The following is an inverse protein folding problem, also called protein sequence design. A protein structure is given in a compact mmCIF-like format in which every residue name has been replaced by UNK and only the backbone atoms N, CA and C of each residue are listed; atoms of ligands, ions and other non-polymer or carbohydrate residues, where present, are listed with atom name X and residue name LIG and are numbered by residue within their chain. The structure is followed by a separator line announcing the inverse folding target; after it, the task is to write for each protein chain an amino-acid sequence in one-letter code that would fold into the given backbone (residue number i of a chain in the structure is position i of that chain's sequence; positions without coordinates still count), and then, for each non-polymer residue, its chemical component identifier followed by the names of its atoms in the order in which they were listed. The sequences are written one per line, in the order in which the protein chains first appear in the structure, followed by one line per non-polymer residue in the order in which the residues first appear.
data_IF_535627094656
#
_entry.id   IF_535627094656
#
_cell.length_a   1.000
_cell.length_b   1.000
_cell.length_c   1.000
_cell.angle_alpha   90.00
_cell.angle_beta   90.00
_cell.angle_gamma   90.00
#
_symmetry.space_group_name_H-M   'P 1'
#
loop_
_entity.id
_entity.type
_entity.pdbx_description
1 polymer ?
#
# COMPACT_ATOMS: atom_id res chain seq x y z
N UNK A 1 -12.84 -12.61 10.23
CA UNK A 1 -12.12 -14.50 10.22
C UNK A 1 -12.97 -15.14 10.61
N UNK A 2 -13.88 -16.45 10.56
CA UNK A 2 -14.42 -17.52 11.04
C UNK A 2 -13.42 -18.11 12.02
N UNK A 3 -14.23 -18.42 13.57
CA UNK A 3 -13.43 -19.17 14.52
C UNK A 3 -13.76 -20.67 13.99
N UNK A 4 -14.44 -21.36 12.93
CA UNK A 4 -14.29 -22.94 12.31
C UNK A 4 -12.94 -23.00 12.07
N UNK A 5 -13.11 -21.98 10.90
CA UNK A 5 -11.29 -21.78 10.19
C UNK A 5 -9.75 -21.75 11.19
N UNK A 6 -10.13 -21.32 12.22
CA UNK A 6 -8.75 -20.86 12.87
C UNK A 6 -9.05 -22.43 13.72
N UNK A 7 -9.81 -23.14 14.00
CA UNK A 7 -9.96 -24.27 14.65
C UNK A 7 -9.14 -25.13 14.02
N UNK A 8 -9.15 -25.22 12.37
CA UNK A 8 -8.67 -26.38 11.19
C UNK A 8 -7.24 -25.78 11.28
N UNK A 9 -7.10 -24.55 10.95
CA UNK A 9 -5.63 -24.28 11.21
C UNK A 9 -5.02 -24.81 12.40
N UNK A 10 -5.54 -24.71 13.67
CA UNK A 10 -4.89 -25.17 14.68
C UNK A 10 -4.94 -26.97 14.62
N UNK A 11 -5.48 -27.56 14.20
CA UNK A 11 -5.40 -28.86 14.02
C UNK A 11 -4.43 -29.44 13.15
N UNK A 12 -4.36 -28.63 11.54
CA UNK A 12 -3.45 -28.61 10.54
C UNK A 12 -1.68 -28.63 11.32
N UNK A 13 -1.95 -27.76 12.55
CA UNK A 13 -0.45 -27.40 13.11
C UNK A 13 -0.18 -28.80 14.61
N UNK A 14 -1.53 -29.01 14.84
CA UNK A 14 -0.85 -30.31 15.69
C UNK A 14 -1.10 -31.49 14.55
N UNK A 15 -1.59 -31.68 13.66
CA UNK A 15 -1.06 -33.03 13.07
C UNK A 15 0.59 -32.93 12.35
N UNK A 16 0.90 -31.26 11.97
CA UNK A 16 2.46 -31.28 11.80
C UNK A 16 2.99 -31.86 12.89
N UNK A 17 2.91 -31.80 14.05
CA UNK A 17 3.62 -31.72 15.30
C UNK A 17 3.49 -33.31 15.56
N UNK A 18 2.59 -33.93 15.77
CA UNK A 18 2.37 -35.37 15.47
C UNK A 18 2.98 -36.05 14.60
N UNK A 19 2.74 -35.68 12.84
CA UNK A 19 3.64 -35.69 12.07
C UNK A 19 5.05 -36.44 12.08
N UNK A 20 5.58 -35.03 13.01
CA UNK A 20 6.98 -34.88 13.25
C UNK A 20 7.50 -35.72 14.46
N UNK A 21 6.79 -36.36 15.18
CA UNK A 21 6.75 -37.38 16.28
C UNK A 21 6.46 -39.09 15.65
N UNK A 22 6.09 -38.87 14.66
CA UNK A 22 5.82 -40.40 14.10
C UNK A 22 4.72 -40.74 14.63
N UNK A 23 3.57 -39.98 14.98
CA UNK A 23 2.58 -39.93 15.72
C UNK A 23 1.41 -40.45 14.70
N UNK A 24 1.16 -39.76 13.64
CA UNK A 24 0.45 -39.03 12.81
C UNK A 24 0.85 -40.08 11.11
N UNK A 25 -0.17 -40.76 10.52
CA UNK A 25 0.08 -41.27 9.57
C UNK A 25 0.08 -40.25 8.50
N UNK A 26 0.87 -40.29 7.05
CA UNK A 26 1.47 -39.54 5.48
C UNK A 26 -0.37 -38.95 5.04
N UNK A 27 -1.26 -40.45 5.83
CA UNK A 27 -2.93 -39.95 4.75
C UNK A 27 -3.42 -38.96 5.37
N UNK A 28 -3.34 -39.29 6.57
CA UNK A 28 -4.04 -38.06 7.85
C UNK A 28 -3.50 -37.32 7.59
N UNK A 29 -2.55 -36.71 7.95
CA UNK A 29 -1.44 -35.42 7.85
C UNK A 29 -2.01 -34.38 6.64
N UNK A 30 -1.92 -35.73 5.27
CA UNK A 30 -1.86 -34.60 3.99
C UNK A 30 -3.58 -34.22 4.08
N UNK A 31 -4.44 -35.23 3.83
CA UNK A 31 -5.78 -34.61 4.36
C UNK A 31 -6.49 -33.40 4.82
N UNK A 32 -6.08 -33.46 6.45
CA UNK A 32 -5.94 -31.92 7.49
C UNK A 32 -5.25 -31.15 6.83
N UNK A 33 -4.06 -31.06 6.12
CA UNK A 33 -3.69 -30.07 5.84
C UNK A 33 -4.26 -29.06 4.60
N UNK A 34 -5.34 -30.12 3.32
CA UNK A 34 -5.98 -30.11 2.40
C UNK A 34 -6.89 -29.54 2.78
N UNK A 35 -7.88 -29.77 3.67
CA UNK A 35 -9.00 -29.32 4.13
C UNK A 35 -8.98 -28.03 4.81
N UNK A 36 -8.01 -27.64 5.75
CA UNK A 36 -7.79 -26.64 6.08
C UNK A 36 -7.53 -25.47 5.46
N UNK A 37 -6.30 -26.06 4.14
CA UNK A 37 -6.09 -24.70 2.98
C UNK A 37 -7.48 -24.58 2.61
N UNK A 38 -8.63 -25.29 1.67
CA UNK A 38 -9.32 -25.40 0.91
C UNK A 38 -10.45 -24.62 2.17
N UNK A 39 -11.22 -24.72 3.48
CA UNK A 39 -11.39 -24.26 4.16
C UNK A 39 -11.39 -22.51 4.37
N UNK A 40 -9.94 -22.34 4.59
CA UNK A 40 -9.45 -21.01 4.52
C UNK A 40 -9.43 -20.35 3.22
N UNK A 41 -9.31 -20.80 2.33
CA UNK A 41 -9.22 -20.23 0.73
C UNK A 41 -11.09 -19.99 0.46
N UNK A 42 -12.08 -20.72 0.82
CA UNK A 42 -13.39 -20.25 0.98
C UNK A 42 -13.80 -19.27 2.25
N UNK A 43 -13.12 -19.02 3.24
CA UNK A 43 -13.42 -18.32 3.84
C UNK A 43 -13.05 -16.82 3.60
N UNK A 44 -11.86 -17.01 2.80
CA UNK A 44 -11.17 -15.62 2.40
C UNK A 44 -12.01 -15.16 1.50
N UNK A 45 -12.30 -15.80 0.67
CA UNK A 45 -13.48 -15.60 -0.74
C UNK A 45 -14.87 -14.79 -0.61
N UNK A 46 -15.37 -15.84 1.18
CA UNK A 46 -16.86 -15.01 1.45
C UNK A 46 -16.02 -13.74 2.33
N UNK A 47 -14.97 -13.49 2.67
CA UNK A 47 -15.04 -12.34 3.08
C UNK A 47 -14.63 -11.24 2.38
N UNK A 48 -13.63 -11.80 1.40
CA UNK A 48 -13.77 -10.53 -0.12
C UNK A 48 -15.01 -10.47 -0.47
N UNK A 49 -16.09 -11.26 -1.16
CA UNK A 49 -17.39 -10.89 -1.18
C UNK A 49 -17.87 -9.92 -0.47
N UNK A 50 -18.21 -9.93 0.74
CA UNK A 50 -18.43 -9.23 1.72
C UNK A 50 -18.42 -8.22 1.55
N UNK A 51 -17.12 -7.78 1.37
CA UNK A 51 -16.03 -6.31 1.50
C UNK A 51 -16.84 -5.64 0.20
N UNK A 52 -16.60 -6.33 -0.77
CA UNK A 52 -17.15 -5.58 -2.38
C UNK A 52 -18.84 -5.45 -2.18
N UNK A 53 -19.55 -6.25 -1.64
CA UNK A 53 -21.34 -6.02 -1.42
C UNK A 53 -21.41 -5.01 -0.97
N UNK A 54 -20.45 -5.00 0.41
CA UNK A 54 -20.63 -3.56 1.31
C UNK A 54 -19.97 -2.35 1.34
N UNK A 55 -18.81 -2.42 -0.15
CA UNK A 55 -18.33 -1.12 -0.59
C UNK A 55 -19.20 0.12 -0.23
N UNK A 56 -20.25 0.18 -1.18
CA UNK A 56 -20.78 1.13 -0.42
C UNK A 56 -21.37 2.00 0.90
N UNK A 57 -21.91 0.60 1.51
CA UNK A 57 -22.35 1.19 2.91
C UNK A 57 -21.11 1.22 3.89
N UNK A 58 -19.42 0.68 3.43
CA UNK A 58 -18.23 0.58 4.40
C UNK A 58 -17.55 1.07 3.60
N UNK A 59 -17.43 1.97 2.80
CA UNK A 59 -15.81 2.09 1.77
C UNK A 59 -14.72 1.78 2.30
N UNK A 60 -14.56 2.16 4.17
CA UNK A 60 -13.45 1.96 4.79
C UNK A 60 -12.68 0.49 4.89
N UNK A 61 -13.75 -0.27 5.28
CA UNK A 61 -13.39 -1.43 5.25
C UNK A 61 -12.82 -2.48 4.07
N UNK A 62 -13.01 -2.01 2.56
CA UNK A 62 -13.09 -2.33 1.60
C UNK A 62 -11.40 -1.27 1.36
N UNK A 63 -11.19 -0.33 1.46
CA UNK A 63 -9.89 -0.22 1.62
C UNK A 63 -9.05 -0.46 2.40
N UNK A 64 -9.15 -0.36 3.26
CA UNK A 64 -8.34 -1.03 4.90
C UNK A 64 -7.79 -2.40 4.30
N UNK A 65 -8.95 -2.82 4.30
CA UNK A 65 -8.35 -4.49 3.43
C UNK A 65 -7.37 -4.67 2.22
N UNK A 66 -7.66 -3.81 1.51
CA UNK A 66 -6.67 -3.60 0.41
C UNK A 66 -5.48 -2.61 0.75
N UNK A 67 -5.43 -2.21 1.43
CA UNK A 67 -4.23 -1.78 1.96
C UNK A 67 -3.19 -2.60 2.47
N UNK A 68 -4.20 -3.51 3.44
CA UNK A 68 -3.52 -4.70 4.09
C UNK A 68 -3.13 -5.79 3.45
N UNK A 69 -3.22 -5.80 2.10
CA UNK A 69 -3.36 -7.30 1.31
C UNK A 69 -1.76 -6.29 0.43
N UNK A 70 -1.68 -4.80 0.03
CA UNK A 70 -0.61 -4.36 -0.07
C UNK A 70 0.71 -4.94 0.10
N UNK A 71 1.32 -5.48 -0.63
CA UNK A 71 3.02 -5.86 -0.19
C UNK A 71 3.82 -5.08 0.01
N UNK A 72 3.93 -3.82 -0.15
CA UNK A 72 4.42 -2.77 0.57
C UNK A 72 3.74 -2.08 1.61
N UNK A 73 3.96 -1.94 2.82
CA UNK A 73 4.12 -0.93 3.63
C UNK A 73 5.18 0.36 3.13
N UNK A 74 4.85 1.21 2.52
CA UNK A 74 5.53 2.27 1.63
C UNK A 74 5.60 3.23 3.10
N UNK A 75 6.62 2.52 3.95
CA UNK A 75 7.01 3.48 4.95
C UNK A 75 8.43 3.86 4.09
N UNK A 76 8.18 5.49 4.10
CA UNK A 76 9.54 5.99 3.79
C UNK A 76 10.46 5.49 4.98
N UNK A 77 11.87 4.90 4.37
CA UNK A 77 12.86 4.58 5.69
C UNK A 77 13.09 5.45 6.56
N UNK A 78 14.13 5.66 7.96
CA UNK A 78 14.30 6.63 8.53
C UNK A 78 15.59 8.17 7.40
N UNK A 79 14.89 8.96 7.69
CA UNK A 79 16.20 10.21 7.00
C UNK A 79 17.17 9.75 7.25
N UNK A 80 18.03 10.46 6.01
CA UNK A 80 19.18 10.33 5.88
C UNK A 80 19.69 12.17 6.02
N UNK A 81 20.22 12.70 6.50
CA UNK A 81 20.96 14.24 5.92
C UNK A 81 22.39 13.51 4.96
N UNK A 82 22.69 15.00 4.24
CA UNK A 82 24.18 14.62 3.59
C UNK A 82 25.19 13.83 4.13
N UNK A 83 25.87 14.40 5.68
CA UNK A 83 26.55 13.63 6.25
C UNK A 83 26.31 11.98 6.29
N UNK A 84 24.87 11.77 5.85
CA UNK A 84 24.65 10.05 6.33
C UNK A 84 24.13 9.58 7.66
N UNK A 85 23.77 10.77 8.26
CA UNK A 85 23.79 10.77 9.85
C UNK A 85 21.75 10.65 9.85
N UNK A 86 21.01 9.88 10.37
CA UNK A 86 19.92 9.49 10.72
C UNK A 86 19.35 10.63 11.59
N UNK A 87 17.99 11.79 10.63
CA UNK A 87 17.51 12.77 10.98
C UNK A 87 16.63 12.01 12.22
N UNK A 88 16.73 12.40 13.56
CA UNK A 88 15.70 12.39 14.54
C UNK A 88 14.82 13.67 14.78
N UNK A 89 14.87 14.66 14.82
CA UNK A 89 14.61 15.96 14.92
C UNK A 89 13.72 16.34 13.52
N UNK A 90 12.42 16.82 14.12
CA UNK A 90 11.46 17.05 12.77
C UNK A 90 11.61 18.61 12.11
N UNK A 91 12.38 19.74 12.41
CA UNK A 91 12.98 20.80 11.78
C UNK A 91 13.84 20.25 10.42
N UNK A 92 15.03 19.30 11.49
CA UNK A 92 16.10 18.59 10.45
C UNK A 92 15.77 17.77 9.28
N UNK A 93 14.33 16.85 9.59
CA UNK A 93 13.66 16.15 8.59
C UNK A 93 13.30 17.37 7.50
N UNK A 94 12.47 18.91 7.63
CA UNK A 94 11.88 19.42 7.00
C UNK A 94 13.08 20.11 5.99
N UNK A 95 14.26 20.48 6.96
CA UNK A 95 14.94 20.69 5.94
C UNK A 95 15.58 20.06 4.79
N UNK A 96 16.11 18.32 5.21
CA UNK A 96 16.35 17.71 4.27
C UNK A 96 15.55 17.31 3.11
N UNK A 97 14.50 17.68 3.34
CA UNK A 97 13.42 17.09 2.19
C UNK A 97 13.24 18.68 1.35
N UNK A 98 13.17 19.59 2.34
CA UNK A 98 13.30 20.89 1.38
C UNK A 98 14.46 21.35 0.40
N UNK A 99 15.40 20.77 1.10
CA UNK A 99 16.85 20.57 0.04
C UNK A 99 16.78 19.59 -1.23
N UNK A 100 16.05 18.22 -1.05
CA UNK A 100 16.23 17.72 -1.98
C UNK A 100 15.08 17.99 -2.63
N UNK A 101 13.99 18.82 -2.43
CA UNK A 101 12.77 19.15 -3.71
C UNK A 101 13.42 20.18 -4.38
N UNK A 102 14.32 21.64 -3.72
CA UNK A 102 14.55 22.32 -4.30
C UNK A 102 16.04 21.47 -5.44
N UNK A 103 16.44 21.14 -5.10
CA UNK A 103 17.55 20.37 -6.23
C UNK A 103 17.12 19.77 -7.39
N UNK A 104 15.53 19.49 -7.16
CA UNK A 104 15.08 18.93 -8.43
C UNK A 104 14.36 19.75 -9.40
N UNK A 105 14.26 20.80 -8.91
CA UNK A 105 13.98 22.34 -9.67
C UNK A 105 14.66 23.08 -9.88
N UNK A 106 16.52 22.25 -9.94
CA UNK A 106 17.81 23.50 -10.23
C UNK A 106 17.63 22.94 -12.00
N UNK A 107 16.75 23.80 -12.90
CA UNK A 107 17.98 23.72 -14.35
C UNK A 107 18.38 24.06 -14.41
N UNK A 108 19.46 23.59 -15.04
CA UNK A 108 20.99 23.72 -15.50
C UNK A 108 20.15 24.59 -17.17
N UNK A 109 19.76 25.93 -17.29
CA UNK A 109 20.10 26.30 -17.74
C UNK A 109 21.40 27.15 -18.49
N UNK A 110 22.23 26.04 -18.58
CA UNK A 110 23.27 26.66 -19.51
C UNK A 110 22.65 27.80 -20.12
N UNK A 111 23.62 29.04 -19.34
CA UNK A 111 23.68 30.45 -20.28
C UNK A 111 23.43 30.61 -21.63
N UNK A 112 22.52 30.58 -22.34
CA UNK A 112 22.11 31.39 -23.44
C UNK A 112 21.31 32.85 -23.17
N UNK A 113 22.05 33.33 -22.37
CA UNK A 113 21.97 34.83 -22.31
C UNK A 113 21.16 35.58 -22.85
N UNK A 114 19.81 35.71 -23.49
CA UNK A 114 18.49 36.19 -23.96
C UNK A 114 18.07 37.03 -23.01
N UNK A 115 18.51 38.45 -23.47
CA UNK A 115 17.52 39.23 -22.28
C UNK A 115 16.32 39.58 -22.58
N UNK A 116 15.13 39.27 -21.47
CA UNK A 116 13.96 39.17 -20.93
C UNK A 116 13.74 40.63 -19.81
N UNK A 117 13.66 41.58 -21.26
CA UNK A 117 12.89 42.75 -20.07
C UNK A 117 11.53 42.14 -19.58
N UNK A 118 11.30 42.99 -18.43
CA UNK A 118 10.92 42.52 -17.33
C UNK A 118 8.78 42.15 -17.53
N UNK A 119 8.39 40.78 -16.98
CA UNK A 119 7.35 40.80 -17.49
C UNK A 119 6.52 40.62 -15.51
N UNK A 120 5.61 41.84 -15.68
CA UNK A 120 4.64 41.71 -14.50
C UNK A 120 3.86 40.41 -14.16
N UNK A 121 3.71 40.45 -13.01
CA UNK A 121 3.57 38.88 -12.28
C UNK A 121 1.73 39.27 -12.66
N UNK A 122 1.42 37.64 -12.92
CA UNK A 122 -0.35 37.62 -13.29
C UNK A 122 -0.35 36.69 -12.08
N UNK A 123 -1.48 37.38 -11.41
CA UNK A 123 -2.53 36.93 -10.12
C UNK A 123 -3.17 35.69 -10.85
N UNK A 124 -2.79 34.63 -10.27
CA UNK A 124 -3.85 33.29 -10.01
C UNK A 124 -5.02 33.20 -9.72
N UNK A 125 -5.80 34.17 -10.46
CA UNK A 125 -7.65 33.82 -9.90
C UNK A 125 -8.11 34.41 -11.39
N UNK A 126 -8.89 33.05 -11.73
CA UNK A 126 -10.11 33.46 -13.29
C UNK A 126 -8.90 32.23 -14.25
N UNK A 127 -8.85 31.53 -13.66
CA UNK A 127 -8.49 29.80 -14.78
C UNK A 127 -10.31 29.25 -14.54
N UNK A 128 -10.86 29.84 -15.61
CA UNK A 128 -12.29 28.89 -15.96
C UNK A 128 -11.63 27.72 -16.73
N UNK A 129 -12.42 26.21 -16.45
CA UNK A 129 -12.28 24.95 -16.67
C UNK A 129 -12.63 24.85 -18.57
N UNK A 130 -11.97 24.29 -19.07
CA UNK A 130 -12.49 23.76 -20.02
C UNK A 130 -13.61 23.16 -20.90
N UNK A 131 -14.32 23.59 -21.77
CA UNK A 131 -15.49 23.37 -21.96
C UNK A 131 -15.43 21.85 -22.53
N UNK A 132 -16.43 20.57 -21.25
CA UNK A 132 -16.72 18.73 -21.81
C UNK A 132 -17.53 19.09 -23.05
N UNK A 133 -16.53 18.47 -24.15
CA UNK A 133 -16.99 17.85 -25.34
C UNK A 133 -17.67 16.75 -25.40
N UNK A 134 -18.85 17.07 -25.58
CA UNK A 134 -20.16 16.24 -25.51
C UNK A 134 -20.23 15.37 -26.99
N UNK A 135 -20.58 13.95 -26.29
CA UNK A 135 -20.28 12.74 -26.94
C UNK A 135 -21.13 12.67 -28.36
N UNK A 136 -21.27 12.15 -29.29
CA UNK A 136 -22.38 12.32 -29.92
C UNK A 136 -22.07 10.36 -30.73
N UNK A 137 -22.83 9.84 -30.55
CA UNK A 137 -23.76 8.43 -31.07
C UNK A 137 -22.60 7.65 -31.90
#
# INVERSE_FOLDING_TARGET
MNKEVLGKIKQKKEAYRGRKQGQVAWEEYRETVRTARDEARKAKALEELNLDRDVKENKKSFYTYVSDKRRMRENVGPLRNETRNLVTQDMEKAEVLNDFFASVFTCKCSSHTAQVTGGKGRDWENAEPPPVGEDQV
#
